data_IF_224466651475
#
_entry.id   IF_224466651475
#
_cell.length_a   1.000
_cell.length_b   1.000
_cell.length_c   1.000
_cell.angle_alpha   90.00
_cell.angle_beta   90.00
_cell.angle_gamma   90.00
#
_symmetry.space_group_name_H-M   'P 1'
#
loop_
_entity.id
_entity.type
_entity.pdbx_description
1 polymer ?
#
# COMPACT_ATOMS: atom_id res chain seq x y z
N UNK A 1 5.89 -12.93 18.89
CA UNK A 1 5.74 -12.45 17.66
C UNK A 1 6.11 -11.21 17.45
N UNK A 2 6.90 -11.11 16.72
CA UNK A 2 7.40 -9.93 15.92
C UNK A 2 6.96 -9.28 15.21
N UNK A 3 6.15 -7.84 15.79
CA UNK A 3 5.80 -7.34 14.65
C UNK A 3 6.56 -6.29 13.31
N UNK A 4 6.97 -5.94 12.90
CA UNK A 4 7.80 -5.57 12.31
C UNK A 4 7.20 -4.23 11.73
N UNK A 5 7.62 -3.05 12.30
CA UNK A 5 7.25 -1.47 11.74
C UNK A 5 7.71 -1.61 10.45
N UNK A 6 6.93 -1.14 9.34
CA UNK A 6 6.84 -0.52 8.35
C UNK A 6 5.68 0.28 7.59
N UNK A 7 6.32 1.68 6.77
CA UNK A 7 5.61 2.28 6.36
C UNK A 7 4.69 2.08 5.35
N UNK A 8 5.22 0.63 4.97
CA UNK A 8 4.34 -0.02 3.78
C UNK A 8 2.90 -0.95 4.52
N UNK A 9 1.95 -0.91 4.26
CA UNK A 9 0.75 -1.63 4.09
C UNK A 9 0.52 -2.47 2.85
N UNK A 10 0.21 -3.24 3.32
CA UNK A 10 -0.43 -4.36 1.91
C UNK A 10 -1.79 -4.04 2.31
N UNK A 11 -2.86 -4.18 1.73
CA UNK A 11 -4.07 -4.07 2.05
C UNK A 11 -4.72 -5.75 0.65
N UNK A 12 -5.49 -6.53 0.87
CA UNK A 12 -6.05 -7.35 0.38
C UNK A 12 -7.66 -7.40 0.35
N UNK A 13 -8.00 -8.67 -0.11
CA UNK A 13 -9.32 -8.71 -0.39
C UNK A 13 -10.33 -6.83 -1.08
N UNK A 14 -9.59 -6.62 -1.60
CA UNK A 14 -10.33 -5.08 -2.06
C UNK A 14 -10.93 -5.86 -3.32
N UNK A 15 -12.39 -5.21 -3.33
CA UNK A 15 -13.26 -4.92 -4.47
C UNK A 15 -12.53 -4.85 -5.80
N UNK A 16 -13.11 -5.39 -6.75
CA UNK A 16 -12.56 -5.54 -8.45
C UNK A 16 -13.01 -4.15 -8.98
N UNK A 17 -13.91 -2.91 -8.46
CA UNK A 17 -14.04 -1.68 -8.42
C UNK A 17 -13.41 -1.18 -7.97
N UNK A 18 -12.10 -1.36 -6.30
CA UNK A 18 -11.42 -0.57 -5.66
C UNK A 18 -10.15 0.20 -7.01
N UNK A 19 -9.95 1.36 -6.75
CA UNK A 19 -8.71 1.89 -7.81
C UNK A 19 -8.21 2.42 -6.66
N UNK A 20 -6.65 2.98 -7.34
CA UNK A 20 -5.51 3.28 -6.65
C UNK A 20 -6.02 4.91 -5.70
N UNK A 21 -6.65 5.72 -6.27
CA UNK A 21 -7.65 6.82 -5.89
C UNK A 21 -8.25 5.92 -4.82
N UNK A 22 -9.17 5.28 -5.36
CA UNK A 22 -10.16 5.32 -3.83
C UNK A 22 -8.80 4.45 -2.54
N UNK A 23 -8.50 4.07 -2.50
CA UNK A 23 -7.56 3.43 -1.82
C UNK A 23 -6.80 5.02 -0.85
N UNK A 24 -6.04 5.44 -1.53
CA UNK A 24 -5.52 6.83 -1.34
C UNK A 24 -6.28 7.45 -0.33
N UNK A 25 -7.68 8.12 -0.75
CA UNK A 25 -8.94 8.52 0.02
C UNK A 25 -9.59 8.05 1.48
N UNK A 26 -9.46 6.69 1.29
CA UNK A 26 -9.72 5.75 2.02
C UNK A 26 -8.51 5.78 3.59
N UNK A 27 -7.37 5.58 2.79
CA UNK A 27 -6.20 5.89 3.88
C UNK A 27 -5.69 7.20 4.34
N UNK A 28 -6.09 8.10 3.36
CA UNK A 28 -5.67 9.49 4.10
C UNK A 28 -6.06 10.21 5.14
N UNK A 29 -7.25 9.53 6.05
CA UNK A 29 -7.50 10.31 7.07
C UNK A 29 -6.45 10.08 8.35
N UNK A 30 -5.70 8.73 8.37
CA UNK A 30 -4.94 8.29 8.79
C UNK A 30 -3.73 8.85 8.71
N UNK A 31 -2.96 9.52 7.88
CA UNK A 31 -1.78 10.26 7.80
C UNK A 31 -1.92 10.54 6.20
N UNK A 32 -0.50 10.45 6.24
CA UNK A 32 -0.05 11.33 4.85
C UNK A 32 0.60 9.88 3.84
N UNK A 33 -0.41 9.54 2.93
CA UNK A 33 0.44 8.97 2.04
C UNK A 33 0.85 9.26 0.80
N UNK A 34 2.10 8.58 1.18
CA UNK A 34 3.39 8.60 0.19
C UNK A 34 3.82 8.08 -1.25
N UNK A 35 2.96 6.92 -1.44
CA UNK A 35 2.46 6.07 -2.58
C UNK A 35 1.12 5.11 -2.13
N UNK A 36 0.14 4.78 -3.13
CA UNK A 36 -0.91 3.70 -3.54
C UNK A 36 -0.77 2.99 -4.65
N UNK A 37 -0.23 2.27 -4.74
CA UNK A 37 -0.07 1.17 -5.72
C UNK A 37 -1.55 0.17 -5.35
N UNK A 38 -2.26 -0.01 -6.94
CA UNK A 38 -2.81 -1.34 -6.94
C UNK A 38 -2.70 -2.55 -7.35
N UNK A 39 -2.80 -3.65 -7.17
CA UNK A 39 -2.12 -4.71 -8.03
C UNK A 39 -3.26 -5.00 -8.83
N UNK A 40 -3.11 -5.05 -10.60
CA UNK A 40 -4.02 -5.16 -10.50
C UNK A 40 -3.33 -6.06 -12.31
N UNK A 41 -4.55 -7.09 -12.56
CA UNK A 41 -3.82 -8.13 -13.60
C UNK A 41 -3.28 -7.73 -15.17
N UNK A 42 -2.45 -7.78 -15.27
CA UNK A 42 -1.98 -7.10 -16.95
C UNK A 42 -3.01 -7.77 -17.92
N UNK A 43 -3.32 -8.91 -17.63
CA UNK A 43 -3.84 -9.35 -18.92
C UNK A 43 -5.49 -9.18 -18.75
N UNK A 44 -5.91 -8.96 -17.65
CA UNK A 44 -7.38 -8.87 -17.78
C UNK A 44 -7.86 -7.52 -17.60
N UNK A 45 -6.95 -6.34 -16.59
CA UNK A 45 -7.43 -5.30 -15.88
C UNK A 45 -7.80 -5.03 -15.12
N UNK A 46 -8.24 -6.72 -14.45
CA UNK A 46 -9.27 -6.44 -13.31
C UNK A 46 -8.24 -6.49 -12.43
N UNK A 47 -8.75 -5.62 -10.95
CA UNK A 47 -8.20 -5.71 -9.56
C UNK A 47 -8.34 -7.04 -9.25
N UNK A 48 -6.61 -7.78 -9.10
CA UNK A 48 -6.32 -9.35 -8.35
C UNK A 48 -6.70 -8.90 -6.76
N UNK A 49 -7.51 -7.89 -6.11
CA UNK A 49 -8.00 -7.69 -5.19
C UNK A 49 -7.06 -7.49 -3.95
N UNK A 50 -5.98 -6.82 -4.62
CA UNK A 50 -4.79 -6.63 -3.77
C UNK A 50 -4.18 -5.33 -3.91
N UNK A 51 -3.83 -4.92 -2.64
CA UNK A 51 -2.85 -3.75 -3.30
C UNK A 51 -1.58 -3.23 -2.36
N UNK A 52 -0.87 -2.30 -2.27
CA UNK A 52 0.29 -1.68 -1.06
C UNK A 52 -0.12 0.18 -1.17
N UNK A 53 0.01 0.26 0.54
CA UNK A 53 0.00 1.69 0.39
C UNK A 53 1.20 2.16 1.47
N UNK A 54 1.93 2.86 0.83
CA UNK A 54 3.23 3.85 1.71
C UNK A 54 2.76 5.12 2.34
N UNK A 55 2.94 4.96 3.43
CA UNK A 55 2.78 6.03 4.48
C UNK A 55 4.04 6.84 4.17
N UNK A 56 4.21 8.07 4.88
CA UNK A 56 5.20 8.94 5.70
C UNK A 56 5.99 8.50 6.64
N UNK A 57 5.13 8.14 7.67
CA UNK A 57 5.40 7.74 9.20
C UNK A 57 4.66 6.31 9.56
N UNK A 58 5.69 5.60 10.13
CA UNK A 58 5.26 4.16 10.61
C UNK A 58 4.29 4.43 11.87
N UNK A 59 4.02 5.74 12.16
CA UNK A 59 2.78 5.51 13.36
C UNK A 59 1.02 5.66 12.68
N UNK A 60 1.50 6.28 11.97
CA UNK A 60 -0.10 6.67 10.30
C UNK A 60 -0.29 5.22 9.80
N UNK A 61 0.65 4.61 9.29
CA UNK A 61 0.22 3.00 9.02
C UNK A 61 0.32 2.15 10.10
N UNK A 62 0.87 2.20 10.92
CA UNK A 62 0.04 1.46 12.08
C UNK A 62 -1.57 2.14 12.42
N UNK A 63 -1.95 2.71 12.44
CA UNK A 63 -3.05 2.99 12.81
C UNK A 63 -3.80 2.73 11.77
N UNK A 64 -3.71 3.12 10.77
CA UNK A 64 -4.25 2.67 9.59
C UNK A 64 -4.72 1.16 9.13
N UNK A 65 -3.35 0.34 9.74
CA UNK A 65 -3.64 -0.84 9.19
C UNK A 65 -4.94 -1.15 10.31
N UNK A 66 -4.46 -1.10 11.79
CA UNK A 66 -5.41 -1.55 13.18
C UNK A 66 -6.87 -1.00 12.44
N UNK A 67 -6.79 0.61 11.95
CA UNK A 67 -8.12 0.70 12.00
C UNK A 67 -9.06 0.02 10.68
N UNK A 68 -7.91 -0.31 9.60
CA UNK A 68 -8.53 -0.66 8.61
C UNK A 68 -8.88 -2.42 8.40
N UNK A 69 -8.08 -3.12 9.21
CA UNK A 69 -7.89 -4.48 9.22
C UNK A 69 -9.09 -5.00 10.24
N UNK A 70 -9.94 -6.35 8.56
CA UNK A 70 -11.28 -6.60 8.91
C UNK A 70 -12.20 -5.62 9.21
N UNK A 71 -11.97 -3.94 8.11
CA UNK A 71 -13.46 -3.38 7.88
C UNK A 71 -13.87 -3.69 6.44
N UNK A 72 -15.03 -3.30 6.24
CA UNK A 72 -16.06 -3.45 5.04
C UNK A 72 -15.61 -2.01 4.54
N UNK A 73 -15.36 -2.66 3.09
CA UNK A 73 -15.38 -1.85 2.42
C UNK A 73 -15.51 -2.15 0.75
N UNK A 74 -16.71 -1.06 0.18
CA UNK A 74 -17.36 -1.66 -0.46
C UNK A 74 -18.52 -3.02 -0.83
N UNK A 75 -18.80 -2.97 0.62
CA UNK A 75 -19.43 -4.43 1.11
C UNK A 75 -18.60 -5.58 0.82
N UNK A 76 -17.15 -5.35 1.22
CA UNK A 76 -16.61 -6.35 1.41
C UNK A 76 -15.95 -6.59 2.20
N UNK A 77 -15.52 -7.25 3.35
CA UNK A 77 -14.14 -7.46 4.11
C UNK A 77 -12.75 -6.86 3.97
N UNK A 78 -11.97 -5.77 3.81
CA UNK A 78 -10.57 -5.77 3.87
C UNK A 78 -9.68 -6.47 4.81
N UNK A 79 -8.17 -6.81 4.63
CA UNK A 79 -7.45 -6.84 5.72
C UNK A 79 -6.25 -6.06 5.12
N UNK A 80 -5.78 -5.47 6.24
CA UNK A 80 -4.58 -4.73 6.14
C UNK A 80 -3.59 -5.05 7.38
N UNK A 81 -2.66 -5.47 6.37
CA UNK A 81 -1.56 -5.91 7.27
C UNK A 81 0.48 -5.28 6.92
N UNK A 82 1.30 -5.32 8.06
CA UNK A 82 2.61 -5.24 7.18
C UNK A 82 2.89 -5.37 5.81
N UNK A 83 3.46 -4.84 5.16
CA UNK A 83 4.11 -5.20 3.90
C UNK A 83 5.64 -5.65 4.48
N UNK A 84 5.37 -7.40 4.37
CA UNK A 84 6.78 -7.82 4.10
C UNK A 84 8.03 -7.01 3.27
N UNK A 85 8.78 -6.73 3.61
CA UNK A 85 9.79 -5.93 3.46
C UNK A 85 10.36 -6.39 2.09
N UNK A 86 9.73 -6.53 0.90
CA UNK A 86 10.50 -6.03 -0.24
C UNK A 86 10.91 -4.98 -0.97
N UNK A 87 12.23 -4.77 -0.84
CA UNK A 87 12.15 -3.12 -1.37
C UNK A 87 11.99 -2.34 -2.46
N UNK A 88 11.70 -1.34 -2.76
CA UNK A 88 11.02 -0.76 -3.42
C UNK A 88 11.90 -0.74 -4.62
N UNK A 89 11.52 -1.44 -5.66
CA UNK A 89 11.86 -1.63 -7.09
C UNK A 89 11.19 -0.66 -7.59
N UNK A 90 12.09 0.37 -6.69
CA UNK A 90 12.04 1.94 -8.05
C UNK A 90 13.09 1.91 -8.59
N UNK A 91 13.37 0.84 -10.05
CA UNK A 91 14.57 0.99 -10.64
C UNK A 91 13.22 2.00 -11.93
N UNK A 92 13.69 3.72 -11.79
CA UNK A 92 13.70 4.31 -12.80
C UNK A 92 14.72 4.95 -13.18
N UNK A 93 15.61 4.04 -13.60
CA UNK A 93 17.15 4.55 -14.09
C UNK A 93 16.68 6.04 -14.96
N UNK A 94 16.92 7.14 -14.17
CA UNK A 94 18.02 8.26 -15.33
C UNK A 94 19.24 8.78 -14.66
N UNK A 95 20.11 7.72 -14.92
CA UNK A 95 21.41 8.50 -15.03
C UNK A 95 22.04 9.34 -13.78
N UNK A 96 22.93 9.55 -13.50
CA UNK A 96 23.63 10.30 -12.51
C UNK A 96 24.96 10.02 -12.11
N UNK A 97 25.56 9.13 -12.79
CA UNK A 97 27.17 9.15 -12.63
C UNK A 97 28.07 9.48 -11.56
N UNK A 98 28.46 8.59 -10.76
CA UNK A 98 29.38 8.28 -9.30
C UNK A 98 30.77 9.16 -9.73
N UNK A 99 30.88 9.90 -8.99
CA UNK A 99 32.07 9.63 -8.35
C UNK A 99 33.09 10.49 -7.50
N UNK A 100 33.79 10.54 -6.04
CA UNK A 100 34.69 11.11 -5.59
C UNK A 100 35.72 11.84 -6.51
N UNK A 101 36.14 13.26 -5.34
CA UNK A 101 37.24 13.70 -4.26
C UNK A 101 36.82 14.43 -3.53
#
# INVERSE_FOLDING_TARGET
MAKRFTTQLFVSRLSGYTTDQSLRQLFSPFGQIREARLIKDSQTQRPKGFGFVTFESEDDAQKAMKAFDGKIVDGRLIFVEAAKEEPPTTDVNTQGHYKTS
#
